data_IF_921717618652
#
_entry.id   IF_921717618652
#
_cell.length_a   1.000
_cell.length_b   1.000
_cell.length_c   1.000
_cell.angle_alpha   90.00
_cell.angle_beta   90.00
_cell.angle_gamma   90.00
#
_symmetry.space_group_name_H-M   'P 1'
#
loop_
_entity.id
_entity.type
_entity.pdbx_description
1 polymer ?
#
# COMPACT_ATOMS: atom_id res chain seq x y z
N UNK A 1 -7.39 -0.81 5.97
CA UNK A 1 -5.78 -1.48 6.02
C UNK A 1 -6.19 -2.79 4.63
N UNK A 2 -7.18 -3.77 4.86
CA UNK A 2 -6.67 -5.24 4.34
C UNK A 2 -7.59 -4.45 2.85
N UNK A 3 -7.98 -4.02 2.51
CA UNK A 3 -8.25 -4.24 0.99
C UNK A 3 -7.02 -3.11 0.46
N UNK A 4 -6.37 -2.17 0.95
CA UNK A 4 -5.20 -1.67 0.44
C UNK A 4 -3.84 -2.56 0.22
N UNK A 5 -3.82 -3.28 1.00
CA UNK A 5 -2.94 -4.55 1.27
C UNK A 5 -3.35 -5.60 0.10
N UNK A 6 -4.54 -6.11 -0.11
CA UNK A 6 -4.98 -6.19 -1.30
C UNK A 6 -4.73 -6.14 -2.74
N UNK A 7 -5.14 -4.32 -2.73
CA UNK A 7 -4.83 -3.69 -3.95
C UNK A 7 -3.32 -3.51 -4.15
N UNK A 8 -2.70 -3.41 -3.16
CA UNK A 8 -1.04 -3.51 -3.24
C UNK A 8 -0.22 -4.88 -3.44
N UNK A 9 -1.02 -6.09 -3.00
CA UNK A 9 -0.98 -7.41 -3.36
C UNK A 9 -1.05 -7.92 -4.98
N UNK A 10 -2.53 -6.78 -5.08
CA UNK A 10 -2.64 -7.17 -6.95
C UNK A 10 -1.63 -6.67 -7.64
N UNK A 11 -1.06 -5.45 -7.48
CA UNK A 11 -0.27 -4.26 -7.87
C UNK A 11 1.15 -5.15 -8.20
N UNK A 12 1.14 -5.46 -7.24
CA UNK A 12 2.69 -6.44 -6.42
C UNK A 12 2.88 -7.07 -7.34
N UNK A 13 1.97 -8.60 -7.84
CA UNK A 13 1.90 -9.34 -8.66
C UNK A 13 1.37 -9.04 -10.28
N UNK A 14 1.30 -7.71 -10.49
CA UNK A 14 1.64 -7.19 -11.81
C UNK A 14 2.93 -6.62 -11.97
N UNK A 15 3.54 -6.68 -11.14
CA UNK A 15 5.13 -6.15 -11.47
C UNK A 15 5.97 -7.04 -12.28
N UNK A 16 6.37 -6.30 -13.22
CA UNK A 16 7.36 -6.80 -13.97
C UNK A 16 8.77 -7.25 -13.14
N UNK A 17 9.00 -8.74 -12.76
CA UNK A 17 10.07 -8.87 -12.12
C UNK A 17 11.17 -8.38 -12.51
N UNK A 18 11.18 -8.37 -14.18
CA UNK A 18 12.48 -7.61 -14.61
C UNK A 18 12.98 -6.00 -13.87
N UNK A 19 11.77 -5.02 -14.03
CA UNK A 19 12.52 -3.67 -13.31
C UNK A 19 12.68 -3.71 -11.63
N UNK A 20 12.73 -5.01 -11.19
CA UNK A 20 13.43 -5.12 -9.49
C UNK A 20 15.07 -5.68 -9.70
N UNK A 21 15.51 -5.98 -10.96
CA UNK A 21 17.20 -6.19 -11.02
C UNK A 21 17.56 -5.20 -10.77
N UNK A 22 18.26 -5.19 -10.12
CA UNK A 22 19.35 -4.15 -9.64
C UNK A 22 20.38 -3.44 -9.86
N UNK A 23 20.67 -2.59 -10.87
CA UNK A 23 22.08 -2.49 -11.73
C UNK A 23 23.27 -2.33 -10.64
N UNK A 24 23.12 -2.84 -9.53
CA UNK A 24 24.15 -2.84 -8.29
C UNK A 24 24.98 -4.44 -8.73
N UNK A 25 26.36 -4.20 -8.70
CA UNK A 25 27.62 -5.15 -9.09
C UNK A 25 27.27 -6.60 -8.74
N UNK A 26 27.24 -7.56 -9.28
CA UNK A 26 27.18 -9.02 -9.03
C UNK A 26 27.65 -9.68 -8.55
N UNK A 27 27.82 -9.28 -7.24
CA UNK A 27 28.29 -9.85 -6.13
C UNK A 27 27.01 -9.99 -4.97
N UNK A 28 25.93 -10.79 -4.68
CA UNK A 28 25.04 -10.87 -3.75
C UNK A 28 23.74 -10.16 -4.37
N UNK A 29 23.52 -10.10 -5.27
CA UNK A 29 22.19 -10.04 -5.74
C UNK A 29 20.86 -11.10 -5.63
N UNK A 30 20.27 -10.45 -4.41
CA UNK A 30 18.68 -11.35 -4.26
C UNK A 30 18.12 -11.01 -5.29
N UNK A 31 17.61 -12.41 -5.55
CA UNK A 31 16.77 -12.75 -6.98
C UNK A 31 15.52 -11.80 -6.77
N UNK A 32 14.88 -11.28 -7.90
CA UNK A 32 13.52 -10.41 -7.78
C UNK A 32 12.11 -11.16 -7.02
N UNK A 33 12.51 -12.64 -7.83
CA UNK A 33 11.15 -13.38 -7.00
C UNK A 33 11.79 -13.30 -5.60
N UNK A 34 12.58 -13.80 -4.85
CA UNK A 34 12.51 -13.40 -3.22
C UNK A 34 12.03 -12.40 -2.88
N UNK A 35 12.43 -11.06 -3.39
CA UNK A 35 12.10 -9.72 -3.35
C UNK A 35 10.89 -9.63 -3.06
N UNK A 36 10.34 -10.13 -3.96
CA UNK A 36 8.36 -10.23 -3.97
C UNK A 36 7.94 -10.95 -2.99
N UNK A 37 8.72 -12.36 -2.93
CA UNK A 37 7.74 -12.64 -1.90
C UNK A 37 8.00 -12.22 -0.18
N UNK A 38 9.15 -11.55 -0.39
CA UNK A 38 9.83 -10.81 1.07
C UNK A 38 8.78 -10.08 1.74
N UNK A 39 8.21 -8.71 0.47
CA UNK A 39 8.02 -7.91 0.73
C UNK A 39 6.16 -8.27 0.69
N UNK A 40 5.51 -9.10 -0.13
CA UNK A 40 4.41 -9.67 0.83
C UNK A 40 4.02 -10.50 1.50
N UNK A 41 5.37 -11.50 1.84
CA UNK A 41 5.05 -11.74 3.44
C UNK A 41 5.45 -10.78 4.87
N UNK A 42 6.00 -9.41 4.32
CA UNK A 42 5.58 -8.66 5.13
C UNK A 42 4.55 -7.91 5.24
N UNK A 43 3.90 -7.55 4.35
CA UNK A 43 2.75 -6.85 4.26
C UNK A 43 1.43 -8.17 5.18
N UNK A 44 1.81 -9.12 4.54
CA UNK A 44 0.32 -10.23 4.89
C UNK A 44 0.43 -10.16 6.58
N UNK A 45 1.59 -10.91 7.19
CA UNK A 45 1.83 -10.78 8.40
C UNK A 45 2.19 -9.76 9.45
N UNK A 46 2.77 -8.30 8.69
CA UNK A 46 2.73 -7.36 9.69
C UNK A 46 4.28 -7.15 10.31
N UNK A 47 5.13 -8.82 10.13
CA UNK A 47 6.04 -8.87 10.92
C UNK A 47 7.42 -7.77 10.93
N UNK A 48 8.07 -8.07 11.90
CA UNK A 48 9.23 -6.94 11.83
C UNK A 48 10.47 -7.46 11.04
N UNK A 49 11.08 -6.84 9.99
CA UNK A 49 12.30 -6.95 8.65
C UNK A 49 12.51 -7.39 9.00
N UNK A 50 13.34 -8.15 10.52
CA UNK A 50 14.46 -8.81 10.91
C UNK A 50 13.70 -10.31 10.90
N UNK A 51 12.70 -10.72 11.73
CA UNK A 51 11.96 -12.05 11.51
C UNK A 51 11.54 -12.28 9.82
N UNK A 52 10.83 -11.19 8.93
CA UNK A 52 10.99 -11.53 7.58
C UNK A 52 12.32 -11.91 7.05
N UNK A 53 13.67 -10.94 6.71
CA UNK A 53 14.74 -11.35 6.43
C UNK A 53 15.26 -12.55 6.79
N UNK A 54 15.21 -13.18 8.38
CA UNK A 54 15.79 -14.31 8.48
C UNK A 54 14.90 -15.53 8.18
N UNK A 55 13.53 -15.00 7.69
CA UNK A 55 12.88 -16.27 7.17
C UNK A 55 13.53 -16.39 5.67
N UNK A 56 13.61 -15.63 4.56
CA UNK A 56 14.56 -15.47 3.52
C UNK A 56 15.92 -15.74 3.23
N UNK A 57 16.27 -15.49 4.34
CA UNK A 57 18.13 -15.77 4.51
C UNK A 57 19.08 -14.58 4.10
N UNK A 58 18.26 -13.59 4.26
CA UNK A 58 18.74 -12.40 3.91
C UNK A 58 18.99 -11.54 5.16
N UNK A 59 20.68 -10.79 5.10
CA UNK A 59 21.13 -9.73 5.75
C UNK A 59 20.01 -8.43 6.64
N UNK A 60 20.24 -8.35 7.70
CA UNK A 60 19.41 -7.72 8.57
C UNK A 60 18.82 -6.03 7.75
N UNK A 61 20.07 -5.81 7.23
CA UNK A 61 19.68 -4.16 6.46
C UNK A 61 19.31 -4.50 4.89
N UNK A 62 19.26 -5.30 4.68
CA UNK A 62 18.76 -6.03 2.99
C UNK A 62 17.06 -5.64 2.97
N UNK A 63 15.88 -6.47 3.75
CA UNK A 63 14.65 -6.40 3.92
C UNK A 63 14.14 -5.02 3.70
N UNK A 64 14.42 -3.80 4.58
CA UNK A 64 14.76 -2.47 4.57
C UNK A 64 14.46 -1.45 3.29
N UNK A 65 16.00 -2.10 2.31
CA UNK A 65 16.32 -1.59 0.93
C UNK A 65 14.96 -2.01 0.27
N UNK A 66 14.74 -3.46 0.19
CA UNK A 66 13.61 -4.10 -0.80
C UNK A 66 12.52 -3.59 -0.81
N UNK A 67 12.02 -3.40 0.71
CA UNK A 67 10.54 -3.43 0.65
C UNK A 67 10.38 -1.69 0.31
N UNK A 68 11.62 -0.91 0.77
CA UNK A 68 11.12 0.32 -0.06
C UNK A 68 11.36 0.44 -1.52
N UNK A 69 12.20 -0.11 -1.89
CA UNK A 69 12.29 -0.31 -3.60
C UNK A 69 11.12 -1.15 -4.37
N UNK A 70 10.45 -2.19 -3.86
CA UNK A 70 9.24 -2.93 -4.25
C UNK A 70 7.53 -2.18 -4.17
N UNK A 71 7.76 -1.17 -2.88
CA UNK A 71 6.67 -0.46 -2.61
C UNK A 71 6.84 0.51 -3.52
N UNK A 72 7.97 1.22 -3.74
CA UNK A 72 8.11 2.43 -4.45
C UNK A 72 7.58 2.12 -6.24
N UNK A 73 8.32 1.05 -6.55
CA UNK A 73 7.79 0.62 -7.93
C UNK A 73 6.24 0.33 -7.74
N UNK A 74 5.45 -0.43 -6.86
CA UNK A 74 3.94 -0.68 -6.82
C UNK A 74 3.24 0.65 -6.45
N UNK A 75 3.65 1.74 -6.18
CA UNK A 75 2.96 2.87 -5.94
C UNK A 75 2.92 3.82 -7.06
N UNK A 76 4.24 3.52 -7.96
CA UNK A 76 4.15 3.92 -9.31
C UNK A 76 3.21 3.45 -10.62
N UNK A 77 2.74 1.89 -10.10
CA UNK A 77 2.35 0.96 -10.94
C UNK A 77 0.76 1.32 -10.26
N UNK A 78 0.13 2.13 -9.06
CA UNK A 78 -0.35 2.06 -8.10
C UNK A 78 -1.41 3.69 -8.85
N UNK A 79 -0.42 4.66 -9.25
CA UNK A 79 -0.79 6.09 -9.81
C UNK A 79 -1.54 5.51 -11.54
N UNK A 80 -1.23 4.30 -11.77
CA UNK A 80 -1.81 4.49 -13.11
C UNK A 80 -3.61 3.67 -13.08
N UNK A 81 -3.44 3.05 -12.19
CA UNK A 81 -4.83 1.85 -11.99
C UNK A 81 -5.34 2.57 -10.93
N UNK A 82 -5.13 3.21 -10.20
CA UNK A 82 -6.12 3.79 -8.87
C UNK A 82 -6.35 5.05 -9.54
N UNK A 83 -7.68 5.10 -10.33
CA UNK A 83 -8.24 6.56 -10.59
C UNK A 83 -9.53 7.18 -9.83
N UNK A 84 -9.81 8.11 -9.59
CA UNK A 84 -10.94 9.09 -8.94
C UNK A 84 -11.65 9.15 -10.16
N UNK A 85 -12.75 8.54 -10.45
CA UNK A 85 -13.78 8.98 -11.85
C UNK A 85 -13.61 10.86 -11.52
N UNK A 86 -13.49 11.38 -12.78
CA UNK A 86 -13.15 12.76 -13.10
C UNK A 86 -14.13 13.55 -14.44
N UNK A 87 -14.60 12.53 -15.11
CA UNK A 87 -15.65 12.82 -16.02
C UNK A 87 -17.02 12.99 -15.63
N UNK A 88 -17.55 13.86 -15.67
CA UNK A 88 -18.96 13.76 -15.99
C UNK A 88 -19.90 12.18 -15.92
N UNK A 89 -19.29 11.75 -17.03
CA UNK A 89 -20.08 10.17 -17.29
C UNK A 89 -19.54 9.53 -16.56
N UNK A 90 -18.72 9.29 -15.78
CA UNK A 90 -18.41 8.12 -14.70
C UNK A 90 -18.78 8.62 -13.19
N UNK A 91 -18.90 10.07 -12.96
CA UNK A 91 -19.33 10.60 -11.97
C UNK A 91 -21.03 9.74 -12.19
N UNK A 92 -21.43 10.42 -12.94
CA UNK A 92 -23.31 9.97 -13.05
C UNK A 92 -22.99 8.53 -13.01
N UNK A 93 -22.41 7.45 -13.58
CA UNK A 93 -22.38 6.29 -13.92
C UNK A 93 -22.16 6.35 -12.08
N UNK A 94 -21.29 6.13 -11.63
CA UNK A 94 -21.04 5.76 -9.82
C UNK A 94 -21.77 6.21 -8.77
N UNK A 95 -22.39 7.23 -9.23
CA UNK A 95 -23.81 7.28 -8.41
C UNK A 95 -24.88 6.46 -8.49
N UNK A 96 -25.17 6.16 -10.10
CA UNK A 96 -26.51 5.23 -10.22
C UNK A 96 -25.69 3.83 -9.63
N UNK A 97 -24.91 3.21 -10.07
CA UNK A 97 -24.74 1.91 -9.27
C UNK A 97 -24.71 2.17 -7.71
N UNK A 98 -24.16 3.43 -7.17
CA UNK A 98 -24.03 3.24 -5.64
C UNK A 98 -25.48 3.57 -4.95
N UNK A 99 -26.20 4.14 -5.86
CA UNK A 99 -27.84 4.37 -5.54
C UNK A 99 -28.58 2.97 -5.55
N UNK A 100 -28.30 1.75 -6.77
CA UNK A 100 -28.34 0.80 -6.54
C UNK A 100 -27.77 -0.19 -5.70
N UNK A 101 -27.60 -0.44 -5.08
CA UNK A 101 -26.49 -1.16 -4.26
C UNK A 101 -27.22 -0.75 -2.67
N UNK A 102 -26.66 0.59 -2.24
CA UNK A 102 -26.88 0.98 -1.11
C UNK A 102 -27.92 1.97 -1.02
N UNK A 103 -28.62 2.56 -1.84
CA UNK A 103 -29.81 3.81 -1.52
C UNK A 103 -29.22 4.88 -1.29
N UNK A 104 -27.66 5.02 -1.68
CA UNK A 104 -27.09 6.33 -1.43
C UNK A 104 -27.20 7.36 -2.65
N UNK A 105 -27.98 8.50 -2.62
CA UNK A 105 -27.93 9.07 -3.72
C UNK A 105 -26.76 10.22 -4.01
N UNK A 106 -26.51 10.12 -4.75
CA UNK A 106 -25.09 10.79 -5.27
C UNK A 106 -23.74 11.08 -4.65
N UNK A 107 -23.66 9.75 -4.37
CA UNK A 107 -22.00 8.71 -4.07
C UNK A 107 -21.22 8.62 -4.55
N UNK A 108 -19.94 8.64 -5.15
CA UNK A 108 -19.04 9.10 -6.21
C UNK A 108 -18.05 7.72 -5.57
N UNK A 109 -17.78 7.72 -4.44
CA UNK A 109 -16.89 6.81 -3.91
C UNK A 109 -16.99 6.78 -2.19
N UNK A 110 -16.30 5.98 -1.71
CA UNK A 110 -16.18 5.53 -0.43
C UNK A 110 -15.05 6.10 0.12
N UNK A 111 -14.91 7.26 1.35
CA UNK A 111 -13.07 7.45 1.77
C UNK A 111 -12.92 6.88 3.04
N UNK A 112 -12.28 6.03 3.72
CA UNK A 112 -12.00 5.49 4.69
C UNK A 112 -10.66 6.32 5.46
N UNK A 113 -10.29 6.87 6.55
CA UNK A 113 -8.85 7.18 7.34
C UNK A 113 -8.91 6.26 8.67
N UNK A 114 -7.63 6.18 8.29
CA UNK A 114 -7.06 5.45 9.51
C UNK A 114 -5.45 5.48 10.33
N UNK A 115 -5.82 5.87 11.54
CA UNK A 115 -4.50 6.21 11.75
C UNK A 115 -3.66 5.31 12.08
N UNK A 116 -1.71 5.48 11.61
CA UNK A 116 -1.22 4.58 12.05
C UNK A 116 -0.25 4.83 12.62
N UNK A 117 -0.60 4.42 14.02
CA UNK A 117 0.91 4.39 15.40
C UNK A 117 2.14 4.57 14.70
N UNK A 118 2.82 5.69 15.00
CA UNK A 118 4.42 5.97 14.91
C UNK A 118 4.65 6.29 16.21
N UNK A 119 5.88 6.16 16.40
CA UNK A 119 6.87 6.19 17.78
C UNK A 119 6.90 7.29 18.41
N UNK A 120 7.44 8.80 17.14
CA UNK A 120 7.39 9.89 17.24
C UNK A 120 7.83 10.50 15.76
N UNK A 121 8.14 11.19 15.48
CA UNK A 121 9.11 12.02 14.02
C UNK A 121 10.23 13.23 14.69
N UNK A 122 10.43 12.65 15.99
CA UNK A 122 10.96 14.22 16.97
C UNK A 122 11.18 15.52 16.54
N UNK A 123 11.79 15.65 16.98
CA UNK A 123 11.44 17.95 16.68
C UNK A 123 11.04 18.68 16.95
N UNK A 124 10.86 19.80 17.23
CA UNK A 124 10.17 20.63 17.80
C UNK A 124 8.37 20.72 17.57
N UNK A 125 8.56 20.39 16.25
CA UNK A 125 7.15 19.87 15.81
C UNK A 125 6.47 18.28 16.31
N UNK A 126 6.65 17.81 16.63
CA UNK A 126 6.76 16.15 17.05
C UNK A 126 5.40 16.41 17.49
N UNK A 127 4.88 16.77 18.25
CA UNK A 127 3.18 17.27 18.89
C UNK A 127 1.99 17.56 17.96
N UNK A 128 2.32 18.14 16.54
CA UNK A 128 1.74 18.00 15.61
C UNK A 128 1.24 16.56 14.95
N UNK A 129 1.65 15.58 15.30
CA UNK A 129 1.55 14.30 15.10
C UNK A 129 0.70 13.62 16.51
N UNK A 130 0.70 14.12 17.51
CA UNK A 130 -0.07 13.43 18.51
C UNK A 130 -1.77 13.32 17.96
N UNK A 131 -2.10 13.03 18.07
CA UNK A 131 -3.87 12.36 18.14
C UNK A 131 -4.61 12.46 19.14
N UNK A 132 -5.77 12.50 19.11
CA UNK A 132 -6.68 12.64 20.22
C UNK A 132 -6.77 11.59 21.44
N UNK A 133 -6.16 10.55 20.71
CA UNK A 133 -6.25 9.49 21.49
C UNK A 133 -4.66 9.52 22.46
N UNK A 134 -4.06 10.28 22.44
CA UNK A 134 -2.54 10.58 23.09
C UNK A 134 -1.50 9.84 22.57
N UNK A 135 -1.58 9.24 21.47
CA UNK A 135 -0.07 9.00 20.66
C UNK A 135 0.11 9.32 19.14
N UNK A 136 1.36 9.17 19.01
CA UNK A 136 2.00 9.89 17.87
C UNK A 136 0.86 8.86 16.19
N UNK A 137 0.82 9.62 15.62
CA UNK A 137 0.03 8.74 14.33
C UNK A 137 0.29 9.29 12.99
N UNK A 138 0.29 9.03 11.82
CA UNK A 138 -0.20 9.54 10.67
C UNK A 138 -1.36 9.06 10.38
N UNK A 139 -2.12 10.15 9.45
CA UNK A 139 -3.87 9.29 8.81
C UNK A 139 -3.38 9.60 7.27
N UNK A 140 -3.82 7.82 7.26
CA UNK A 140 -3.92 7.47 5.66
C UNK A 140 -4.96 7.55 5.57
N UNK A 141 -5.24 7.61 4.10
CA UNK A 141 -6.88 7.80 3.26
C UNK A 141 -6.62 6.67 2.24
N UNK A 142 -7.86 6.00 2.30
CA UNK A 142 -7.87 4.78 1.55
C UNK A 142 -9.23 5.04 0.54
N UNK A 143 -9.28 5.14 -0.69
CA UNK A 143 -10.98 5.19 -1.42
C UNK A 143 -10.83 3.83 -1.95
N UNK A 144 -12.60 3.74 -1.79
CA UNK A 144 -13.06 2.55 -2.77
C UNK A 144 -13.80 2.92 -3.47
N UNK A 145 -13.97 2.22 -4.45
CA UNK A 145 -15.62 2.58 -5.77
C UNK A 145 -16.22 1.22 -5.37
N UNK A 146 -17.32 1.27 -6.88
CA UNK A 146 -18.37 0.26 -6.54
C UNK A 146 -17.63 -1.20 -7.25
N UNK A 147 -15.89 -1.39 -7.73
CA UNK A 147 -15.54 -2.81 -8.12
C UNK A 147 -15.36 -3.41 -6.71
N UNK A 148 -16.40 -3.57 -5.77
CA UNK A 148 -16.29 -4.77 -4.66
C UNK A 148 -16.28 -6.00 -5.13
N UNK A 149 -15.31 -6.01 -6.16
CA UNK A 149 -15.15 -7.52 -6.73
C UNK A 149 -14.70 -8.41 -5.35
N UNK A 150 -16.51 -8.90 -4.46
CA UNK A 150 -16.30 -9.85 -3.89
C UNK A 150 -16.05 -11.20 -4.99
N UNK A 151 -14.60 -11.95 -4.62
CA UNK A 151 -14.60 -13.05 -5.23
C UNK A 151 -13.86 -13.78 -3.96
#
# INVERSE_FOLDING_TARGET
MVKMIVQMAKMTVKMNIRSLDSSSEPNNTIQPMTQLLLVLRYYATGSHLIAVGYFFGVSKTSPHRIVHRVTAAGATLARNDIKLPSTKREISAAQVIFYALARLPKLILLLDCTHIKVQSFGGDNAEVFRNRKGYFSITVQGTCDYYFEEK
#
